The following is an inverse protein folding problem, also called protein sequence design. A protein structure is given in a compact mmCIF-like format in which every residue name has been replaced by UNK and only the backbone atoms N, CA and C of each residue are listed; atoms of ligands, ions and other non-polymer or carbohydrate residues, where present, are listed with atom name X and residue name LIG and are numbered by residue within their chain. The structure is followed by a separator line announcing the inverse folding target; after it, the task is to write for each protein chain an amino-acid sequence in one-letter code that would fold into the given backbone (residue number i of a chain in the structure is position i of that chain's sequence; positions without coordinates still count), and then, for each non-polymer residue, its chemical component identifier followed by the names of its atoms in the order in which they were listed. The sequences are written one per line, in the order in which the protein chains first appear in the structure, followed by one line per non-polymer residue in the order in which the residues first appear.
data_IF_126703738728
#
_entry.id   IF_126703738728
#
_cell.length_a   1.000
_cell.length_b   1.000
_cell.length_c   1.000
_cell.angle_alpha   90.00
_cell.angle_beta   90.00
_cell.angle_gamma   90.00
#
_symmetry.space_group_name_H-M   'P 1'
#
loop_
_entity.id
_entity.type
_entity.pdbx_description
1 polymer ?
#
# COMPACT_ATOMS: atom_id res chain seq x y z
N UNK A 1 -10.96 14.08 -29.76
CA UNK A 1 -11.34 12.67 -29.43
C UNK A 1 -10.34 11.91 -29.87
N UNK A 2 -9.39 11.06 -28.84
CA UNK A 2 -8.82 9.94 -29.31
C UNK A 2 -8.94 8.45 -29.76
N UNK A 3 -8.51 7.15 -30.21
CA UNK A 3 -8.67 6.16 -30.46
C UNK A 3 -9.52 5.53 -29.14
N UNK A 4 -10.76 4.70 -29.02
CA UNK A 4 -11.47 4.43 -28.50
C UNK A 4 -11.91 4.98 -27.14
N UNK A 5 -12.36 6.64 -27.02
CA UNK A 5 -12.77 7.63 -26.68
C UNK A 5 -13.53 8.19 -26.71
N UNK A 6 -14.80 7.73 -27.32
CA UNK A 6 -16.01 8.56 -28.06
C UNK A 6 -16.75 8.83 -26.49
N UNK A 7 -16.66 7.99 -25.93
CA UNK A 7 -17.44 8.41 -24.24
C UNK A 7 -16.93 9.20 -23.18
N UNK A 8 -15.29 9.68 -23.74
CA UNK A 8 -14.47 10.53 -23.27
C UNK A 8 -14.31 9.42 -21.71
N UNK A 9 -14.17 8.16 -22.01
CA UNK A 9 -13.66 7.53 -21.25
C UNK A 9 -12.33 6.89 -20.26
N UNK A 10 -11.75 7.19 -21.76
CA UNK A 10 -9.75 6.67 -22.13
C UNK A 10 -9.34 7.67 -20.43
N UNK A 11 -8.46 7.28 -19.72
CA UNK A 11 -7.99 7.89 -18.53
C UNK A 11 -8.77 7.85 -17.53
N UNK A 12 -9.93 7.98 -16.94
CA UNK A 12 -11.01 8.26 -16.37
C UNK A 12 -10.42 7.13 -15.28
N UNK A 13 -11.44 7.15 -13.88
CA UNK A 13 -11.54 6.06 -13.02
C UNK A 13 -9.82 5.67 -12.88
N UNK A 14 -9.27 6.21 -13.02
CA UNK A 14 -7.84 6.12 -11.80
C UNK A 14 -8.26 5.83 -10.93
N UNK A 15 -7.01 4.76 -10.49
CA UNK A 15 -7.71 3.81 -8.94
C UNK A 15 -5.96 3.74 -8.48
N UNK A 16 -5.35 3.98 -7.29
CA UNK A 16 -4.61 2.96 -6.30
C UNK A 16 -4.51 2.44 -5.29
N UNK A 17 -4.68 1.33 -4.50
CA UNK A 17 -4.85 1.02 -3.71
C UNK A 17 -4.02 1.75 -2.48
N UNK A 18 -4.39 2.51 -1.46
CA UNK A 18 -3.61 3.07 -0.70
C UNK A 18 -3.47 2.14 0.79
N UNK A 19 -2.10 2.63 1.33
CA UNK A 19 -1.61 2.23 2.87
C UNK A 19 -1.84 3.57 3.40
N UNK A 20 -1.86 3.41 4.42
CA UNK A 20 -2.91 3.90 5.92
C UNK A 20 -2.23 3.71 7.18
N UNK A 21 -1.30 4.40 7.86
CA UNK A 21 -1.46 4.36 8.81
C UNK A 21 -2.45 4.65 10.00
N UNK A 22 -3.00 3.29 10.52
CA UNK A 22 -4.36 3.66 11.21
C UNK A 22 -4.29 4.29 12.68
N UNK A 23 -2.86 3.67 13.08
CA UNK A 23 -2.31 3.18 14.61
C UNK A 23 -1.62 2.65 15.42
N UNK A 24 -1.44 2.35 16.44
CA UNK A 24 -0.63 1.72 17.09
C UNK A 24 -1.29 0.27 18.01
N UNK A 25 -0.67 -1.02 17.59
CA UNK A 25 -1.42 -1.63 19.00
C UNK A 25 -0.21 -2.02 20.01
N UNK A 26 -0.58 -1.21 21.31
CA UNK A 26 0.32 -1.80 22.09
C UNK A 26 -0.16 -2.65 23.23
N UNK A 27 0.43 -4.07 22.78
CA UNK A 27 0.11 -5.63 23.27
C UNK A 27 -0.11 -5.11 25.27
N UNK A 28 -1.12 -5.64 26.08
CA UNK A 28 -1.13 -6.88 27.19
C UNK A 28 0.12 -7.41 27.62
N UNK A 29 0.49 -7.71 26.37
CA UNK A 29 1.68 -8.84 26.92
C UNK A 29 2.30 -8.98 25.76
N UNK A 30 3.85 -9.02 26.04
CA UNK A 30 4.80 -9.16 25.33
C UNK A 30 4.94 -10.52 24.10
N UNK A 31 4.06 -11.49 24.92
CA UNK A 31 3.93 -12.57 24.24
C UNK A 31 3.35 -12.33 22.74
N UNK A 32 2.42 -11.47 22.94
CA UNK A 32 1.27 -11.26 21.47
C UNK A 32 2.47 -11.42 20.41
N UNK A 33 3.52 -10.95 20.39
CA UNK A 33 4.49 -10.63 19.38
C UNK A 33 4.73 -11.96 18.83
N UNK A 34 5.28 -13.02 19.89
CA UNK A 34 5.38 -14.46 19.49
C UNK A 34 4.48 -15.46 19.13
N UNK A 35 3.23 -14.83 19.39
CA UNK A 35 2.11 -15.74 19.23
C UNK A 35 1.09 -14.72 17.89
N UNK A 36 1.61 -13.80 17.60
CA UNK A 36 1.66 -12.63 16.05
C UNK A 36 2.38 -13.90 14.75
N UNK A 37 3.09 -15.06 15.02
CA UNK A 37 3.53 -15.26 13.86
C UNK A 37 3.16 -15.49 12.59
N UNK A 38 1.74 -15.81 12.78
CA UNK A 38 1.21 -15.78 11.58
C UNK A 38 1.10 -14.77 10.47
N UNK A 39 1.49 -13.36 11.12
CA UNK A 39 1.71 -12.14 10.47
C UNK A 39 2.72 -12.09 10.08
N UNK A 40 3.76 -12.57 10.38
CA UNK A 40 5.23 -12.39 9.89
C UNK A 40 5.34 -12.58 8.60
N UNK A 41 6.27 -12.25 7.82
CA UNK A 41 7.18 -12.57 6.55
C UNK A 41 7.84 -13.87 6.65
N UNK A 42 7.14 -15.11 6.24
CA UNK A 42 8.34 -15.82 6.28
C UNK A 42 8.23 -17.15 4.93
N UNK A 43 9.58 -18.12 5.05
CA UNK A 43 9.23 -18.41 4.07
C UNK A 43 8.08 -20.02 4.17
N UNK A 44 7.19 -20.42 3.38
CA UNK A 44 6.74 -21.58 3.79
C UNK A 44 6.74 -22.37 2.08
N UNK A 45 6.98 -23.64 2.14
CA UNK A 45 7.54 -24.45 1.00
C UNK A 45 8.38 -23.57 -0.44
N UNK A 46 9.21 -22.65 0.04
CA UNK A 46 9.87 -21.93 -1.03
C UNK A 46 9.53 -20.61 -1.29
N UNK A 47 7.92 -20.48 -0.68
CA UNK A 47 6.88 -19.35 -1.18
C UNK A 47 7.04 -17.91 0.53
N UNK A 48 7.42 -17.10 0.04
CA UNK A 48 7.16 -16.28 0.81
C UNK A 48 5.72 -15.59 1.25
N UNK A 49 5.01 -15.61 2.26
CA UNK A 49 4.07 -16.13 2.90
C UNK A 49 4.04 -15.03 4.45
N UNK A 50 2.73 -14.14 4.11
CA UNK A 50 2.81 -13.29 5.19
C UNK A 50 0.74 -13.25 5.33
N UNK A 51 0.82 -13.58 6.57
CA UNK A 51 -0.96 -13.56 7.17
C UNK A 51 -1.64 -12.12 7.23
N UNK A 52 -2.36 -11.47 6.76
CA UNK A 52 -3.57 -10.28 6.77
C UNK A 52 -4.53 -10.47 7.49
N UNK A 53 -5.05 -9.59 8.40
CA UNK A 53 -6.38 -9.70 9.11
C UNK A 53 -7.65 -8.27 7.67
N UNK A 54 -8.23 -9.50 7.46
CA UNK A 54 -9.33 -8.86 6.33
C UNK A 54 -10.67 -8.34 7.07
N UNK A 55 -10.74 -8.17 6.64
CA UNK A 55 -12.52 -7.23 6.93
C UNK A 55 -13.08 -8.27 6.63
N UNK A 56 -14.23 -9.08 7.48
CA UNK A 56 -15.29 -9.54 7.06
C UNK A 56 -16.46 -9.47 6.27
N UNK A 57 -16.66 -10.25 5.00
CA UNK A 57 -17.28 -9.53 3.44
C UNK A 57 -19.24 -9.40 4.40
N UNK A 58 -19.73 -9.84 5.52
CA UNK A 58 -20.50 -9.59 5.87
C UNK A 58 -20.19 -7.93 6.60
N UNK A 59 -19.84 -8.24 7.24
CA UNK A 59 -19.31 -6.76 7.88
C UNK A 59 -18.66 -5.74 6.79
N UNK A 60 -18.21 -5.88 5.74
CA UNK A 60 -17.80 -4.50 4.51
C UNK A 60 -19.65 -4.78 4.19
N UNK A 61 -20.29 -5.46 3.36
CA UNK A 61 -21.73 -5.73 3.31
C UNK A 61 -22.45 -4.37 4.25
N UNK A 62 -22.33 -5.26 5.78
CA UNK A 62 -23.64 -4.11 6.49
C UNK A 62 -22.79 -2.91 6.62
N UNK A 63 -21.90 -2.55 6.62
CA UNK A 63 -21.23 -1.39 7.04
C UNK A 63 -20.39 -0.25 5.80
N UNK A 64 -21.18 -0.98 4.19
CA UNK A 64 -20.86 -0.77 3.17
C UNK A 64 -19.30 -0.20 2.99
N UNK A 65 -18.51 -1.13 3.59
CA UNK A 65 -16.87 -0.38 3.75
C UNK A 65 -15.99 -1.27 2.19
N UNK A 66 -14.93 -0.24 2.01
CA UNK A 66 -14.17 -0.58 1.10
C UNK A 66 -13.32 -2.08 1.29
N UNK A 67 -12.97 -3.20 0.17
CA UNK A 67 -12.85 -4.36 0.69
C UNK A 67 -10.73 -3.93 0.91
N UNK A 68 -10.38 -4.25 2.35
CA UNK A 68 -9.75 -3.48 3.06
C UNK A 68 -9.24 -5.05 3.57
N UNK A 69 -7.47 -4.76 4.23
CA UNK A 69 -6.79 -5.77 4.88
C UNK A 69 -5.90 -5.29 5.55
N UNK A 70 -5.71 -4.98 7.19
CA UNK A 70 -4.61 -4.60 8.50
C UNK A 70 -3.36 -5.80 8.57
N UNK A 71 -2.33 -5.06 8.25
CA UNK A 71 -1.29 -5.72 8.26
C UNK A 71 -0.90 -4.97 9.44
N UNK A 72 0.41 -5.93 10.37
CA UNK A 72 0.56 -5.43 11.28
C UNK A 72 1.90 -5.59 11.87
N UNK A 73 3.00 -4.67 11.62
CA UNK A 73 4.17 -4.83 12.26
C UNK A 73 5.01 -4.23 13.05
N UNK A 74 5.85 -5.27 13.96
CA UNK A 74 6.12 -4.85 15.04
C UNK A 74 7.51 -3.76 14.85
N UNK A 75 6.91 -2.60 16.06
CA UNK A 75 8.17 -1.73 16.39
C UNK A 75 8.96 -1.45 17.63
N UNK A 76 10.42 -0.83 17.90
CA UNK A 76 10.72 -0.64 18.41
C UNK A 76 9.99 0.28 19.88
N UNK A 77 10.87 0.95 20.40
CA UNK A 77 10.13 2.13 21.29
C UNK A 77 10.46 3.57 20.65
N UNK A 78 9.75 4.77 20.68
CA UNK A 78 9.05 6.06 20.06
C UNK A 78 11.15 6.40 19.93
N UNK A 79 12.19 6.44 20.51
CA UNK A 79 13.74 6.57 20.61
C UNK A 79 13.93 5.70 19.42
N UNK A 80 14.03 4.22 19.95
CA UNK A 80 14.43 3.61 18.48
C UNK A 80 14.04 4.22 17.06
N UNK A 81 12.65 3.72 17.11
CA UNK A 81 11.73 4.07 16.27
C UNK A 81 12.23 5.15 15.08
N UNK A 82 12.39 6.51 16.27
CA UNK A 82 13.15 7.84 15.11
C UNK A 82 14.37 7.71 14.64
N UNK A 83 15.24 7.32 15.45
CA UNK A 83 16.34 6.70 15.06
C UNK A 83 16.21 5.57 13.37
N UNK A 84 16.09 4.41 13.39
CA UNK A 84 15.48 3.70 12.30
C UNK A 84 15.08 4.73 10.63
N UNK A 85 14.03 5.82 11.17
CA UNK A 85 13.57 6.56 10.42
C UNK A 85 14.26 7.05 9.87
N UNK A 86 15.44 8.61 11.13
CA UNK A 86 16.09 8.93 10.54
C UNK A 86 17.28 8.63 9.77
N UNK A 87 17.65 7.36 10.27
CA UNK A 87 18.88 6.64 9.49
C UNK A 87 18.37 6.12 7.72
N UNK A 88 17.38 5.76 7.81
CA UNK A 88 16.19 5.39 6.07
C UNK A 88 16.45 6.62 5.64
N UNK A 89 15.84 7.72 6.12
CA UNK A 89 16.11 9.77 5.46
C UNK A 89 16.98 9.78 5.21
N UNK A 90 18.62 9.48 6.25
CA UNK A 90 19.58 10.13 5.45
C UNK A 90 20.37 9.25 4.36
N UNK A 91 19.90 7.80 4.08
CA UNK A 91 20.29 7.01 2.78
C UNK A 91 19.44 6.97 2.08
N UNK A 92 18.05 7.26 1.74
CA UNK A 92 17.47 6.71 0.71
C UNK A 92 16.96 8.33 -0.16
N UNK A 93 17.31 9.14 0.57
CA UNK A 93 17.30 10.84 0.01
C UNK A 93 18.43 11.44 -0.45
N UNK A 94 19.66 10.77 0.10
CA UNK A 94 21.06 11.23 -0.48
C UNK A 94 21.42 12.85 0.72
N UNK A 95 20.65 12.26 1.58
CA UNK A 95 21.24 13.79 2.40
C UNK A 95 23.01 14.21 2.43
N UNK A 96 23.38 12.89 2.61
CA UNK A 96 24.95 12.45 2.73
C UNK A 96 25.79 13.39 1.53
N UNK A 97 24.94 13.20 0.12
CA UNK A 97 25.57 13.74 -0.69
C UNK A 97 25.14 15.05 -1.05
N UNK A 98 24.04 15.58 -0.69
CA UNK A 98 23.94 16.96 -0.52
C UNK A 98 24.81 17.87 0.19
N UNK A 99 24.96 19.67 -0.34
CA UNK A 99 25.66 20.83 0.10
C UNK A 99 25.73 20.66 1.50
N UNK A 100 26.58 21.02 2.47
CA UNK A 100 26.54 20.63 3.96
C UNK A 100 25.76 21.71 4.44
N UNK A 101 25.95 23.37 3.86
CA UNK A 101 25.83 24.48 4.06
C UNK A 101 24.36 24.37 4.71
N UNK A 102 23.71 24.21 3.69
CA UNK A 102 22.01 24.33 3.39
C UNK A 102 21.49 23.40 4.17
N UNK A 103 21.62 22.45 4.06
CA UNK A 103 21.22 20.83 4.92
C UNK A 103 21.58 20.65 6.22
N UNK A 104 22.33 21.05 6.91
CA UNK A 104 23.59 21.05 8.57
C UNK A 104 22.34 20.53 9.19
N UNK A 105 21.21 21.89 9.64
CA UNK A 105 20.50 21.64 10.84
C UNK A 105 19.65 20.62 10.76
N UNK A 106 19.13 20.23 9.44
CA UNK A 106 18.44 19.26 9.63
C UNK A 106 19.09 17.75 9.66
N UNK A 107 20.51 17.71 8.96
CA UNK A 107 21.20 16.53 8.85
C UNK A 107 21.85 16.19 10.41
N UNK A 108 21.76 17.36 11.08
CA UNK A 108 22.57 17.17 12.75
C UNK A 108 20.89 16.60 13.51
N UNK A 109 20.49 17.25 13.56
CA UNK A 109 18.92 16.90 13.84
C UNK A 109 18.62 15.02 13.58
N UNK A 110 19.14 14.74 12.50
CA UNK A 110 18.80 13.02 12.23
C UNK A 110 19.91 12.32 12.37
N UNK A 111 20.82 12.99 12.62
CA UNK A 111 22.54 12.34 13.19
C UNK A 111 21.95 12.26 15.02
N UNK A 112 21.96 13.55 15.26
CA UNK A 112 21.67 13.56 16.89
C UNK A 112 20.05 11.94 17.37
N UNK A 113 19.30 11.89 15.79
CA UNK A 113 17.93 10.91 16.29
C UNK A 113 18.91 9.41 16.06
N UNK A 114 19.82 9.27 15.24
CA UNK A 114 20.61 8.40 14.81
C UNK A 114 21.33 7.70 15.98
N UNK A 115 22.15 8.57 16.60
CA UNK A 115 22.69 8.32 17.88
C UNK A 115 22.09 7.84 18.81
N UNK A 116 20.87 8.55 19.17
CA UNK A 116 19.74 8.39 20.05
C UNK A 116 19.04 6.71 20.40
N UNK A 117 19.39 5.88 18.76
CA UNK A 117 18.94 4.81 18.76
C UNK A 117 20.01 3.64 18.36
N UNK A 118 21.22 3.69 18.47
CA UNK A 118 22.11 3.04 17.94
C UNK A 118 22.05 1.24 18.44
N UNK A 119 22.13 1.59 19.81
CA UNK A 119 21.27 0.31 20.22
C UNK A 119 20.91 -0.76 19.36
N UNK A 120 19.99 -0.39 19.12
CA UNK A 120 18.73 -0.68 18.67
C UNK A 120 19.03 -0.98 16.80
N UNK A 121 20.04 0.09 15.91
CA UNK A 121 20.07 -0.55 14.77
C UNK A 121 21.51 -1.15 14.55
N UNK A 122 22.26 -1.25 15.48
CA UNK A 122 23.70 -2.24 15.97
C UNK A 122 23.10 -3.82 16.02
N UNK A 123 22.08 -3.63 16.82
CA UNK A 123 21.39 -4.97 16.80
C UNK A 123 20.78 -5.40 15.66
N UNK A 124 20.12 -4.78 14.92
CA UNK A 124 19.19 -4.84 13.97
C UNK A 124 20.21 -5.42 12.54
N UNK A 125 21.52 -4.63 12.42
CA UNK A 125 22.21 -4.93 11.67
C UNK A 125 23.17 -6.06 11.94
N UNK A 126 23.25 -6.59 13.07
CA UNK A 126 23.89 -7.80 13.22
C UNK A 126 22.94 -9.19 13.23
N UNK A 127 21.53 -8.78 13.51
CA UNK A 127 21.08 -10.11 13.35
C UNK A 127 20.39 -10.11 11.84
N UNK A 128 20.09 -8.85 11.23
CA UNK A 128 19.78 -9.20 9.77
C UNK A 128 20.85 -9.62 9.03
N UNK A 129 22.34 -9.62 9.11
CA UNK A 129 23.48 -10.34 8.80
C UNK A 129 23.56 -11.25 8.83
N UNK A 130 23.58 -12.13 10.48
CA UNK A 130 24.02 -13.43 10.62
C UNK A 130 22.63 -14.30 10.68
N UNK A 131 21.41 -13.42 10.83
CA UNK A 131 20.59 -14.67 11.30
C UNK A 131 18.94 -14.41 9.70
N UNK A 132 19.57 -13.47 8.85
CA UNK A 132 18.42 -12.92 8.21
C UNK A 132 16.89 -12.16 8.93
N UNK A 133 17.35 -11.79 10.01
CA UNK A 133 16.32 -11.32 10.88
C UNK A 133 15.96 -9.95 10.44
N UNK A 134 14.61 -9.38 10.94
CA UNK A 134 14.59 -7.60 10.38
C UNK A 134 14.21 -6.76 12.28
N UNK A 135 14.67 -6.48 12.35
CA UNK A 135 14.19 -5.71 13.82
C UNK A 135 13.41 -4.38 13.28
N UNK A 136 13.04 -4.19 12.26
CA UNK A 136 12.57 -3.35 11.54
C UNK A 136 11.81 -3.87 10.44
N UNK A 137 10.62 -5.03 10.47
CA UNK A 137 9.90 -5.80 9.85
C UNK A 137 9.08 -4.89 8.54
N UNK A 138 8.32 -5.49 7.47
CA UNK A 138 7.86 -4.69 6.66
C UNK A 138 7.52 -5.88 4.87
N UNK A 139 7.01 -5.09 4.22
CA UNK A 139 6.73 -6.12 3.07
C UNK A 139 7.94 -6.31 2.26
N UNK A 140 9.23 -6.06 2.56
CA UNK A 140 10.15 -6.63 2.03
C UNK A 140 11.03 -7.77 2.88
N UNK A 141 10.86 -7.66 4.31
CA UNK A 141 11.27 -8.45 5.17
C UNK A 141 10.84 -8.69 6.61
N UNK A 142 10.78 -9.76 7.10
CA UNK A 142 10.35 -10.42 8.18
C UNK A 142 11.15 -11.22 8.85
N UNK A 143 10.93 -12.22 9.62
CA UNK A 143 11.30 -13.03 10.52
C UNK A 143 11.62 -12.75 12.23
N UNK A 144 10.65 -11.98 12.25
CA UNK A 144 10.79 -11.38 13.79
C UNK A 144 9.98 -12.15 15.03
N UNK A 145 9.75 -12.94 14.69
CA UNK A 145 8.44 -14.23 15.28
C UNK A 145 9.41 -15.54 15.47
N UNK A 146 10.23 -15.72 14.53
CA UNK A 146 11.15 -17.01 14.02
C UNK A 146 12.02 -17.31 15.58
N UNK A 147 12.62 -16.34 16.00
CA UNK A 147 13.62 -16.37 17.39
C UNK A 147 13.19 -15.90 18.75
N UNK A 148 13.50 -16.91 19.39
CA UNK A 148 13.40 -16.90 20.98
C UNK A 148 14.35 -15.59 21.33
N UNK A 149 13.68 -14.63 22.23
CA UNK A 149 13.69 -13.46 22.66
C UNK A 149 13.59 -12.56 21.79
N UNK A 150 13.66 -12.19 20.70
CA UNK A 150 13.51 -10.69 19.78
C UNK A 150 12.56 -10.42 19.83
N UNK A 151 11.14 -10.76 20.09
CA UNK A 151 9.51 -9.94 20.29
C UNK A 151 9.82 -8.88 21.82
N UNK A 152 10.96 -9.67 22.41
CA UNK A 152 11.25 -8.63 23.74
C UNK A 152 11.87 -7.12 23.31
N UNK A 153 12.33 -6.40 22.00
CA UNK A 153 12.78 -5.99 21.39
C UNK A 153 11.51 -4.65 20.72
N UNK A 154 10.22 -5.24 20.80
CA UNK A 154 9.27 -4.46 20.44
C UNK A 154 8.39 -3.90 21.41
N UNK A 155 8.08 -3.30 21.38
CA UNK A 155 6.76 -2.49 22.20
C UNK A 155 5.35 -1.97 21.71
N UNK A 156 5.07 -1.94 20.32
CA UNK A 156 4.00 -1.87 19.59
C UNK A 156 4.18 -2.54 18.35
N UNK A 157 2.78 -2.98 17.61
CA UNK A 157 2.99 -3.17 16.57
C UNK A 157 2.42 -1.71 15.82
N UNK A 158 2.63 -1.10 15.16
CA UNK A 158 2.48 0.09 14.05
C UNK A 158 1.32 -0.86 13.10
N UNK A 159 -0.16 -0.47 13.22
CA UNK A 159 -1.32 -1.17 12.42
C UNK A 159 -1.30 -0.34 11.03
N UNK A 160 -1.52 -0.83 9.89
CA UNK A 160 -1.60 0.31 8.76
C UNK A 160 -2.57 -0.96 7.76
N UNK A 161 -3.49 -0.22 7.36
CA UNK A 161 -4.58 -0.53 6.71
C UNK A 161 -4.07 -0.25 4.82
N UNK A 162 -4.16 -1.16 4.50
CA UNK A 162 -4.39 -1.36 2.80
C UNK A 162 -6.08 -1.55 2.21
N UNK A 163 -6.43 -0.49 1.51
CA UNK A 163 -7.51 -0.79 1.00
C UNK A 163 -7.63 0.06 -0.25
N UNK A 164 -8.84 -0.51 -0.87
CA UNK A 164 -9.01 -0.17 -2.45
C UNK A 164 -9.54 1.33 -2.06
N UNK A 165 -9.54 1.90 -3.22
CA UNK A 165 -9.92 3.00 -4.09
C UNK A 165 -11.59 2.36 -4.49
N UNK A 166 -12.45 3.56 -3.88
CA UNK A 166 -13.73 3.40 -5.33
C UNK A 166 -13.37 4.06 -6.27
N UNK A 167 -14.15 3.69 -7.62
CA UNK A 167 -14.13 4.56 -8.88
C UNK A 167 -14.23 6.03 -8.45
N UNK A 168 -14.06 6.73 -9.07
CA UNK A 168 -14.10 7.77 -9.46
C UNK A 168 -13.81 8.35 -10.85
N UNK A 169 -14.78 8.47 -11.55
CA UNK A 169 -14.62 9.34 -12.81
C UNK A 169 -13.77 10.76 -12.61
N UNK A 170 -14.16 11.31 -11.67
CA UNK A 170 -12.92 12.69 -11.87
C UNK A 170 -11.24 11.95 -11.58
N UNK A 171 -11.31 11.03 -10.95
CA UNK A 171 -9.80 10.55 -11.08
C UNK A 171 -9.44 9.72 -12.42
N UNK A 172 -8.54 10.97 -12.70
CA UNK A 172 -8.18 10.56 -14.49
C UNK A 172 -6.54 11.04 -14.57
N UNK A 173 -6.38 10.54 -15.21
CA UNK A 173 -4.96 10.73 -16.49
C UNK A 173 -5.60 11.51 -17.83
N UNK A 174 -5.19 13.06 -17.94
CA UNK A 174 -4.93 13.64 -18.90
C UNK A 174 -4.09 13.89 -19.66
N UNK A 175 -3.73 14.38 -20.86
CA UNK A 175 -2.74 15.20 -21.95
C UNK A 175 -2.51 16.30 -21.08
N UNK A 176 -1.64 16.98 -20.89
CA UNK A 176 -0.88 18.41 -20.17
C UNK A 176 -0.86 19.45 -21.64
N UNK A 177 -1.02 20.27 -21.45
CA UNK A 177 -0.92 21.58 -22.59
C UNK A 177 1.16 21.38 -22.73
N UNK A 178 1.95 20.98 -21.30
CA UNK A 178 3.38 20.83 -21.63
C UNK A 178 3.39 19.50 -22.45
N UNK A 179 4.89 19.91 -23.12
CA UNK A 179 5.14 18.79 -24.05
C UNK A 179 7.01 18.74 -23.27
N UNK A 180 7.64 17.48 -23.69
CA UNK A 180 8.65 16.47 -23.35
C UNK A 180 9.94 17.05 -24.58
N UNK A 181 10.85 16.82 -24.82
CA UNK A 181 11.86 17.19 -25.54
C UNK A 181 11.55 16.91 -26.91
N UNK A 182 10.49 15.79 -26.89
CA UNK A 182 10.10 15.11 -28.23
C UNK A 182 8.49 15.83 -28.77
N UNK A 183 8.21 16.73 -28.37
CA UNK A 183 7.04 17.37 -28.60
C UNK A 183 5.78 16.75 -28.40
N UNK A 184 6.29 15.52 -27.40
CA UNK A 184 4.64 14.56 -27.08
C UNK A 184 4.53 15.23 -25.54
N UNK A 185 2.88 15.29 -25.68
CA UNK A 185 1.96 16.18 -24.78
C UNK A 185 2.46 15.35 -23.33
N UNK A 186 3.22 15.63 -21.96
CA UNK A 186 3.47 15.00 -21.08
C UNK A 186 1.76 14.53 -20.25
N UNK A 187 1.89 13.37 -19.26
CA UNK A 187 0.85 12.89 -18.61
C UNK A 187 0.53 13.98 -17.55
N UNK A 188 -0.67 14.26 -17.14
CA UNK A 188 -1.41 14.80 -15.75
C UNK A 188 -1.88 13.72 -15.26
N UNK A 189 -2.10 13.86 -14.12
CA UNK A 189 -2.88 13.48 -13.28
C UNK A 189 -3.18 13.98 -12.44
N UNK A 190 -4.82 13.98 -12.40
CA UNK A 190 -5.69 14.69 -11.35
C UNK A 190 -6.63 13.47 -10.36
N UNK A 191 -6.08 13.39 -9.08
CA UNK A 191 -6.35 12.10 -8.30
C UNK A 191 -6.46 12.86 -7.01
N UNK A 192 -7.83 12.45 -6.16
CA UNK A 192 -8.49 12.56 -5.29
C UNK A 192 -8.58 11.37 -4.23
N UNK A 193 -8.32 11.57 -2.97
CA UNK A 193 -8.81 10.25 -1.88
C UNK A 193 -10.30 10.54 -1.52
N UNK A 194 -11.08 10.23 -1.86
CA UNK A 194 -12.81 10.42 -2.15
C UNK A 194 -13.57 10.26 -0.69
N UNK A 195 -14.32 11.06 -0.26
CA UNK A 195 -15.35 11.06 0.85
C UNK A 195 -15.69 9.88 1.62
N UNK A 196 -15.89 8.74 0.89
CA UNK A 196 -16.16 7.51 0.66
C UNK A 196 -15.04 6.50 1.12
N UNK A 197 -14.16 6.47 0.64
CA UNK A 197 -12.68 5.95 1.34
C UNK A 197 -12.56 6.79 2.46
N UNK A 198 -12.37 7.61 2.65
CA UNK A 198 -12.12 8.25 4.02
C UNK A 198 -12.62 7.46 5.35
N UNK A 199 -14.60 7.70 4.84
CA UNK A 199 -15.71 7.29 5.90
C UNK A 199 -15.37 5.49 6.13
N UNK A 200 -14.89 4.92 5.03
CA UNK A 200 -14.26 3.55 5.33
C UNK A 200 -13.73 3.31 6.07
N UNK A 201 -12.18 3.54 5.65
CA UNK A 201 -10.85 3.56 6.54
C UNK A 201 -11.32 4.31 7.70
N UNK A 202 -12.34 5.04 8.45
CA UNK A 202 -12.49 5.99 9.81
C UNK A 202 -13.21 4.70 10.32
N UNK A 203 -14.55 3.78 10.11
CA UNK A 203 -15.21 3.31 10.23
C UNK A 203 -14.09 1.91 10.66
N UNK A 204 -13.17 1.21 9.67
CA UNK A 204 -12.19 -0.01 10.07
C UNK A 204 -11.65 0.01 10.79
N UNK A 205 -10.95 1.54 11.41
CA UNK A 205 -10.25 2.04 12.40
C UNK A 205 -10.77 1.61 13.53
N UNK A 206 -12.23 2.21 13.53
CA UNK A 206 -12.96 2.21 14.85
C UNK A 206 -13.11 0.75 15.16
N UNK A 207 -13.83 -0.09 14.10
CA UNK A 207 -13.67 -1.36 14.35
C UNK A 207 -13.01 -2.22 15.13
N UNK A 208 -11.15 -1.72 14.49
CA UNK A 208 -10.49 -2.70 15.11
C UNK A 208 -10.14 -2.36 16.14
N UNK A 209 -10.13 -0.91 16.78
CA UNK A 209 -10.15 -0.73 18.15
C UNK A 209 -10.64 -0.84 19.14
N UNK A 210 -12.15 -1.29 18.50
CA UNK A 210 -13.38 -1.48 19.71
C UNK A 210 -12.91 -3.45 19.39
N UNK A 211 -12.85 -4.50 18.40
CA UNK A 211 -11.61 -5.74 18.34
C UNK A 211 -11.13 -5.95 19.49
N UNK A 212 -9.73 -4.93 19.46
CA UNK A 212 -8.94 -5.31 20.37
C UNK A 212 -9.25 -5.07 21.65
N UNK A 213 -9.69 -3.57 22.70
CA UNK A 213 -10.20 -3.68 23.24
C UNK A 213 -11.24 -4.93 23.96
N UNK A 214 -12.06 -5.08 23.11
CA UNK A 214 -13.19 -6.75 23.55
C UNK A 214 -12.34 -7.80 23.81
N UNK A 215 -11.13 -8.01 23.23
CA UNK A 215 -10.28 -9.46 23.20
C UNK A 215 -9.61 -9.23 24.22
N UNK A 216 -9.09 -7.93 24.96
CA UNK A 216 -8.35 -8.02 26.05
C UNK A 216 -6.72 -7.80 25.25
N UNK A 217 -6.59 -7.79 24.39
CA UNK A 217 -5.31 -8.36 23.42
C UNK A 217 -4.00 -7.01 23.89
N UNK A 218 -5.19 -5.75 24.04
CA UNK A 218 -3.63 -4.65 24.56
C UNK A 218 -4.99 -3.37 23.99
N UNK A 219 -3.79 -2.18 23.90
CA UNK A 219 -5.00 -0.70 23.63
C UNK A 219 -4.05 -0.14 22.79
N UNK A 220 -5.21 -0.01 21.72
CA UNK A 220 -5.15 0.61 20.44
C UNK A 220 -4.64 2.36 20.37
N UNK A 221 -4.29 3.03 19.84
CA UNK A 221 -3.84 4.31 19.61
C UNK A 221 -4.17 4.77 18.44
N UNK A 222 -5.53 4.79 17.94
CA UNK A 222 -5.62 5.72 16.72
C UNK A 222 -4.93 6.89 16.21
N UNK A 223 -4.09 6.86 15.07
CA UNK A 223 -3.90 7.11 14.20
C UNK A 223 -4.67 8.12 13.64
N UNK A 224 -4.40 9.34 13.64
CA UNK A 224 -5.63 10.59 12.96
C UNK A 224 -4.65 12.25 12.72
N UNK A 225 -4.81 12.41 11.34
CA UNK A 225 -4.19 14.17 11.18
C UNK A 225 -5.59 14.54 10.78
N UNK A 226 -5.76 15.67 11.26
CA UNK A 226 -7.21 16.28 11.46
C UNK A 226 -8.40 16.24 11.26
N UNK A 227 -8.32 14.76 12.36
CA UNK A 227 -9.52 14.51 12.44
C UNK A 227 -9.51 12.94 11.50
N UNK A 228 -8.55 13.10 10.23
CA UNK A 228 -8.77 11.80 9.80
C UNK A 228 -7.88 10.63 9.54
N UNK A 229 -7.93 9.32 9.23
CA UNK A 229 -6.62 8.51 9.21
C UNK A 229 -5.57 9.12 8.47
N UNK A 230 -4.18 8.85 9.06
CA UNK A 230 -3.34 9.39 8.64
C UNK A 230 -2.61 8.61 7.34
N UNK A 231 -3.09 9.38 5.95
CA UNK A 231 -2.16 8.76 5.02
C UNK A 231 -0.74 8.82 4.87
N UNK A 232 0.12 8.18 5.24
CA UNK A 232 1.47 8.23 4.88
C UNK A 232 1.97 8.21 3.62
N UNK A 233 2.48 9.75 3.25
CA UNK A 233 3.54 10.67 2.20
C UNK A 233 2.24 10.47 1.16
N UNK A 234 2.25 11.14 -0.15
CA UNK A 234 1.82 11.80 -1.49
C UNK A 234 1.76 10.23 -2.20
N UNK A 235 1.50 9.45 -1.88
CA UNK A 235 1.43 8.30 -1.96
C UNK A 235 -0.02 7.07 -2.37
N UNK A 236 -0.54 6.68 -2.56
CA UNK A 236 -0.71 5.22 -3.16
C UNK A 236 0.43 4.07 -3.15
N UNK A 237 0.11 2.74 -3.82
CA UNK A 237 1.22 1.65 -3.74
C UNK A 237 2.09 1.45 -4.82
N UNK A 238 1.96 2.56 -5.87
CA UNK A 238 2.37 2.54 -7.15
C UNK A 238 1.75 1.11 -7.91
N UNK A 239 -0.05 0.68 -7.77
CA UNK A 239 -0.39 -0.01 -8.40
C UNK A 239 -1.70 0.26 -9.35
N UNK A 240 -1.20 1.29 -10.26
CA UNK A 240 -2.34 2.21 -10.89
C UNK A 240 -3.12 1.02 -11.69
N UNK A 241 -4.24 1.77 -11.75
CA UNK A 241 -5.64 0.62 -12.27
C UNK A 241 -6.53 1.39 -12.89
N UNK A 242 -7.67 1.37 -13.54
CA UNK A 242 -8.78 1.66 -14.01
C UNK A 242 -8.89 2.43 -15.47
N UNK A 243 -8.11 3.11 -15.62
CA UNK A 243 -7.89 3.77 -16.59
C UNK A 243 -8.43 3.97 -18.39
N UNK A 244 -9.28 2.22 -18.55
CA UNK A 244 -9.37 1.64 -19.29
C UNK A 244 -10.60 0.46 -19.27
N UNK A 245 -11.18 1.29 -18.03
CA UNK A 245 -12.18 0.04 -17.57
C UNK A 245 -12.71 -0.40 -18.48
N UNK A 246 -12.73 -2.32 -18.34
CA UNK A 246 -13.84 -3.14 -18.61
C UNK A 246 -15.34 -2.57 -18.37
N UNK A 247 -16.08 -3.12 -19.37
CA UNK A 247 -17.68 -2.65 -19.04
C UNK A 247 -18.17 -3.57 -19.88
N UNK A 248 -19.40 -4.26 -19.49
CA UNK A 248 -20.25 -4.75 -20.92
C UNK A 248 -20.69 -3.78 -21.92
N UNK A 249 -21.03 -2.34 -21.97
CA UNK A 249 -21.34 -1.36 -22.94
C UNK A 249 -20.01 -0.27 -22.99
N UNK A 250 -20.32 0.51 -23.95
CA UNK A 250 -18.96 1.79 -23.90
C UNK A 250 -19.06 2.50 -23.74
N UNK A 251 -20.51 2.94 -23.17
CA UNK A 251 -20.75 4.04 -22.27
C UNK A 251 -20.75 4.01 -20.76
N UNK A 252 -20.58 2.81 -20.42
CA UNK A 252 -19.67 2.85 -19.14
C UNK A 252 -17.95 2.11 -18.86
N UNK A 253 -17.63 1.76 -20.07
CA UNK A 253 -16.38 1.20 -19.74
C UNK A 253 -15.33 1.37 -21.51
N UNK A 254 -14.20 1.03 -21.77
CA UNK A 254 -13.68 1.25 -22.79
C UNK A 254 -13.24 0.17 -23.33
N UNK A 255 -13.12 -0.98 -22.47
CA UNK A 255 -12.84 -2.63 -23.10
C UNK A 255 -13.88 -3.35 -22.60
N UNK A 256 -14.47 -4.47 -23.70
CA UNK A 256 -15.22 -5.60 -23.33
C UNK A 256 -14.29 -6.63 -22.21
N UNK A 257 -15.75 -7.59 -21.94
CA UNK A 257 -14.93 -8.96 -21.06
C UNK A 257 -13.73 -9.58 -21.95
N UNK A 258 -13.42 -9.01 -23.13
CA UNK A 258 -12.33 -10.07 -23.94
C UNK A 258 -11.35 -8.77 -24.01
N UNK A 259 -11.01 -7.61 -23.15
CA UNK A 259 -9.81 -6.87 -23.09
C UNK A 259 -10.14 -6.14 -25.00
N UNK A 260 -11.52 -6.31 -25.25
CA UNK A 260 -11.08 -5.23 -26.73
C UNK A 260 -11.90 -4.24 -26.57
N UNK A 261 -11.15 -3.29 -27.17
CA UNK A 261 -11.84 -1.85 -27.02
C UNK A 261 -12.84 -1.77 -27.51
N UNK A 262 -13.98 -0.71 -27.23
CA UNK A 262 -15.19 -1.07 -28.16
C UNK A 262 -15.41 -0.75 -29.52
N UNK A 263 -14.68 0.22 -29.62
CA UNK A 263 -15.01 0.69 -30.90
C UNK A 263 -14.00 0.89 -32.10
N UNK A 264 -12.93 -0.26 -31.85
CA UNK A 264 -11.85 -0.98 -32.18
C UNK A 264 -11.98 -2.43 -32.53
N UNK A 265 -11.98 -2.91 -33.25
CA UNK A 265 -12.41 -4.43 -33.09
C UNK A 265 -10.66 -5.29 -33.52
N UNK A 266 -9.54 -4.66 -33.48
CA UNK A 266 -8.43 -5.10 -33.59
C UNK A 266 -7.15 -4.43 -32.37
N UNK A 267 -8.22 -3.85 -31.33
CA UNK A 267 -7.18 -3.52 -30.24
C UNK A 267 -7.74 -3.81 -29.12
N UNK A 268 -6.63 -4.39 -28.44
CA UNK A 268 -6.62 -4.79 -27.28
C UNK A 268 -5.99 -4.63 -26.35
N UNK A 269 -6.37 -4.63 -24.92
CA UNK A 269 -5.22 -3.84 -23.90
C UNK A 269 -5.28 -5.24 -22.73
N UNK A 270 -3.97 -5.41 -22.54
CA UNK A 270 -3.24 -6.15 -21.73
C UNK A 270 -2.94 -5.57 -20.38
N UNK A 271 -3.24 -4.85 -19.39
CA UNK A 271 -2.97 -4.29 -18.27
C UNK A 271 -3.94 -4.38 -16.83
N UNK A 272 -3.62 -3.55 -15.93
CA UNK A 272 -4.44 -3.17 -14.64
C UNK A 272 -5.33 -2.28 -14.83
N UNK A 273 -4.80 -1.42 -16.08
CA UNK A 273 -6.14 -0.65 -16.33
C UNK A 273 -7.31 -0.93 -17.05
N UNK A 274 -7.49 -1.99 -17.48
CA UNK A 274 -8.87 -2.64 -17.34
C UNK A 274 -9.46 -2.97 -16.47
N UNK A 275 -8.87 -2.64 -15.22
CA UNK A 275 -10.29 -3.27 -14.33
C UNK A 275 -10.90 -2.50 -13.75
N UNK A 276 -12.10 -2.99 -13.49
CA UNK A 276 -13.36 -2.12 -13.33
C UNK A 276 -13.15 -1.89 -11.64
N UNK A 277 -12.80 -2.19 -11.02
CA UNK A 277 -12.72 -2.09 -9.39
C UNK A 277 -11.16 -2.61 -9.21
N UNK A 278 -10.78 -1.51 -8.02
CA UNK A 278 -9.66 -2.37 -7.47
C UNK A 278 -9.41 -3.42 -6.64
N UNK A 279 -9.46 -3.20 -5.28
CA UNK A 279 -9.17 -4.60 -4.13
C UNK A 279 -8.04 -3.95 -3.49
N UNK A 280 -8.23 -4.57 -2.74
CA UNK A 280 -6.55 -4.20 -0.91
C UNK A 280 -5.39 -5.04 -2.11
N UNK A 281 -5.40 -5.96 -3.00
CA UNK A 281 -4.33 -7.00 -3.28
C UNK A 281 -3.57 -6.75 -4.06
N UNK A 282 -2.46 -6.37 -4.42
CA UNK A 282 -1.38 -6.37 -5.76
C UNK A 282 -2.27 -6.84 -6.74
N UNK A 283 -1.81 -5.96 -8.13
CA UNK A 283 -2.73 -6.38 -9.04
C UNK A 283 -1.96 -7.25 -10.11
N UNK A 284 -0.82 -7.80 -9.68
CA UNK A 284 0.09 -8.41 -10.43
C UNK A 284 -0.73 -10.02 -10.91
N UNK A 285 -0.71 -10.80 -9.96
CA UNK A 285 -1.43 -11.50 -10.54
C UNK A 285 -2.99 -11.87 -11.19
N UNK A 286 -3.51 -10.82 -10.97
CA UNK A 286 -4.80 -10.96 -11.97
C UNK A 286 -4.36 -10.35 -13.56
N UNK A 287 -3.37 -9.29 -13.20
CA UNK A 287 -3.13 -8.97 -15.09
C UNK A 287 -2.63 -10.19 -15.53
N UNK A 288 -1.59 -10.99 -15.00
CA UNK A 288 -1.40 -12.22 -15.60
C UNK A 288 -2.26 -13.29 -16.19
N UNK A 289 -3.32 -13.35 -15.07
CA UNK A 289 -4.24 -14.44 -15.20
C UNK A 289 -5.31 -13.70 -16.55
N UNK A 290 -5.41 -12.32 -16.92
CA UNK A 290 -6.07 -12.00 -17.96
C UNK A 290 -5.35 -11.66 -19.10
N UNK A 291 -4.04 -11.53 -18.88
CA UNK A 291 -2.96 -11.53 -20.05
C UNK A 291 -3.06 -13.11 -20.93
N UNK A 292 -3.13 -14.07 -19.84
CA UNK A 292 -3.10 -15.29 -20.63
C UNK A 292 -4.00 -15.76 -21.10
N UNK A 293 -5.76 -15.25 -20.29
CA UNK A 293 -6.53 -15.38 -21.13
C UNK A 293 -7.12 -14.97 -22.28
N UNK A 294 -6.71 -13.71 -22.89
CA UNK A 294 -6.25 -12.92 -23.86
C UNK A 294 -5.81 -13.29 -24.75
N UNK A 295 -4.61 -14.30 -24.49
CA UNK A 295 -3.46 -14.51 -24.96
C UNK A 295 -4.46 -15.60 -26.03
N UNK A 296 -5.25 -16.55 -25.28
CA UNK A 296 -5.66 -18.26 -25.52
C UNK A 296 -6.91 -17.50 -26.45
N UNK A 297 -7.87 -16.32 -26.19
CA UNK A 297 -8.71 -15.71 -26.72
C UNK A 297 -8.44 -15.28 -28.60
N UNK A 298 -6.99 -14.69 -28.42
CA UNK A 298 -6.22 -13.95 -29.99
C UNK A 298 -5.98 -15.16 -31.05
N UNK A 299 -5.73 -16.44 -30.18
CA UNK A 299 -5.24 -17.66 -31.08
C UNK A 299 -6.34 -18.32 -31.52
N UNK A 300 -8.04 -17.81 -30.86
CA UNK A 300 -8.89 -18.37 -31.14
C UNK A 300 -9.35 -17.57 -33.06
N UNK A 301 -9.09 -16.63 -32.52
CA UNK A 301 -9.06 -15.37 -33.86
C UNK A 301 -8.45 -15.65 -34.98
N UNK A 302 -7.63 -16.07 -34.97
CA UNK A 302 -6.36 -16.47 -36.39
C UNK A 302 -6.73 -17.58 -36.79
#
# INVERSE_FOLDING_TARGET
AGIGNENDLVGRFFMDHVLLDIGSLYPASVKLFAQSAFYDKRQVNGYSVMGHLAVKDQAMAQHHLMNSTIVLFPRPNLRQTKAMVALKDLIEQGYLKKPLPQYWPLMAQKLLQVAGGLDHIATAAYLGKRYDQSLWPGFGRGGWAEQPHTHHRFERFEVLLQTEQAPDPANRVVLSQDRDALGIPRAELHWRWGQVNIDSARHIQDLFGDAVEKTGLGRFAAARRDGQPYLPGPAGMAHHMGTTRMSATPQTGVVNSDCRVHSVPNLYIASSSVFPTGGYANPTLTILALSLRLADHLKQQL
#
